data_IF_096360079971
#
_entry.id   IF_096360079971
#
_cell.length_a   1.000
_cell.length_b   1.000
_cell.length_c   1.000
_cell.angle_alpha   90.00
_cell.angle_beta   90.00
_cell.angle_gamma   90.00
#
_symmetry.space_group_name_H-M   'P 1'
#
loop_
_entity.id
_entity.type
_entity.pdbx_description
1 polymer ?
#
# COMPACT_ATOMS: atom_id res chain seq x y z
N UNK A 1 -2.25 2.26 22.04
CA UNK A 1 -1.61 1.79 20.95
C UNK A 1 -1.37 2.53 19.70
N UNK A 2 -0.23 2.81 19.38
CA UNK A 2 -0.14 3.82 18.24
C UNK A 2 -0.12 3.43 16.92
N UNK A 3 0.10 2.17 16.75
CA UNK A 3 0.28 1.49 15.35
C UNK A 3 -0.43 0.37 15.36
N UNK A 4 -1.35 -0.34 14.76
CA UNK A 4 -1.84 -1.84 13.97
C UNK A 4 -0.95 -1.97 12.64
N UNK A 5 0.14 -3.07 12.54
CA UNK A 5 0.78 -3.74 11.55
C UNK A 5 -0.62 -4.78 10.95
N UNK A 6 -1.07 -4.28 9.83
CA UNK A 6 -1.72 -5.50 9.41
C UNK A 6 -1.65 -6.04 7.75
N UNK A 7 -1.12 -7.36 8.02
CA UNK A 7 -0.67 -8.13 7.15
C UNK A 7 -1.51 -9.31 6.75
N UNK A 8 -2.13 -9.62 5.30
CA UNK A 8 -2.91 -10.63 4.81
C UNK A 8 -1.92 -11.64 4.05
N UNK A 9 -2.12 -12.56 4.51
CA UNK A 9 -1.60 -13.88 4.34
C UNK A 9 -2.36 -14.97 3.94
N UNK A 10 -1.54 -15.22 2.50
CA UNK A 10 -3.20 -16.32 1.69
C UNK A 10 -1.12 -17.49 1.28
N UNK A 11 -1.15 -18.06 1.70
CA UNK A 11 0.06 -19.29 1.48
C UNK A 11 1.35 -18.41 1.61
N UNK A 12 2.54 -18.84 0.99
CA UNK A 12 3.42 -18.02 0.79
C UNK A 12 4.58 -17.34 1.68
N UNK A 13 4.52 -18.87 2.69
CA UNK A 13 4.85 -18.86 4.37
C UNK A 13 6.42 -18.20 3.81
N UNK A 14 7.37 -18.47 3.14
CA UNK A 14 8.53 -18.01 3.24
C UNK A 14 8.81 -16.37 2.64
N UNK A 15 7.62 -16.10 2.02
CA UNK A 15 7.58 -14.22 2.06
C UNK A 15 7.21 -14.35 3.00
N UNK A 16 6.27 -14.15 3.50
CA UNK A 16 5.47 -13.94 5.32
C UNK A 16 6.59 -13.79 5.88
N UNK A 17 7.35 -15.29 6.23
CA UNK A 17 8.73 -15.17 7.00
C UNK A 17 9.66 -13.93 7.06
N UNK A 18 9.99 -13.59 5.99
CA UNK A 18 10.60 -12.92 5.54
C UNK A 18 10.77 -11.25 5.74
N UNK A 19 9.20 -11.02 5.27
CA UNK A 19 8.77 -10.32 5.19
C UNK A 19 8.37 -9.56 6.91
N UNK A 20 7.88 -10.48 7.87
CA UNK A 20 8.08 -10.07 9.63
C UNK A 20 9.55 -10.05 9.92
N UNK A 21 10.60 -10.65 9.71
CA UNK A 21 12.09 -10.57 10.06
C UNK A 21 12.58 -9.31 9.89
N UNK A 22 12.19 -8.97 8.67
CA UNK A 22 12.37 -7.24 7.89
C UNK A 22 11.83 -6.39 8.95
N UNK A 23 10.28 -6.63 8.91
CA UNK A 23 9.62 -6.09 10.45
C UNK A 23 10.46 -5.75 11.49
N UNK A 24 10.40 -6.89 12.15
CA UNK A 24 11.06 -7.09 13.15
C UNK A 24 12.46 -6.14 12.95
N UNK A 25 13.58 -6.39 12.41
CA UNK A 25 14.47 -5.42 12.21
C UNK A 25 14.46 -4.00 11.95
N UNK A 26 13.80 -3.40 11.44
CA UNK A 26 13.79 -2.07 11.19
C UNK A 26 12.89 -1.43 11.60
N UNK A 27 11.72 -1.82 12.42
CA UNK A 27 10.66 -1.05 13.03
C UNK A 27 10.43 -1.63 14.45
N UNK A 28 11.64 -2.20 15.26
CA UNK A 28 11.77 -2.36 16.55
C UNK A 28 11.26 -1.09 17.37
N UNK A 29 11.81 -0.26 17.30
CA UNK A 29 11.54 0.92 18.02
C UNK A 29 10.12 1.40 18.54
N UNK A 30 9.12 1.00 17.95
CA UNK A 30 7.97 1.13 17.18
C UNK A 30 7.14 0.15 17.63
N UNK A 31 7.51 -1.23 17.78
CA UNK A 31 6.81 -2.28 18.03
C UNK A 31 6.37 -2.62 19.61
N UNK A 32 7.15 -1.66 20.31
CA UNK A 32 6.81 -1.47 21.67
C UNK A 32 5.11 -0.95 22.37
N UNK A 33 4.81 -0.08 21.52
CA UNK A 33 3.81 0.83 21.24
C UNK A 33 2.70 0.20 19.77
N UNK A 34 2.77 -0.88 19.42
CA UNK A 34 2.07 -1.32 18.48
C UNK A 34 1.58 -2.62 18.64
N UNK A 35 1.11 -3.23 17.44
CA UNK A 35 0.34 -4.60 17.40
C UNK A 35 1.17 -5.07 15.80
N UNK A 36 0.53 -6.53 16.13
CA UNK A 36 1.09 -6.87 14.14
C UNK A 36 0.03 -7.95 14.24
N UNK A 37 -0.97 -7.81 13.57
CA UNK A 37 -2.38 -8.17 13.10
C UNK A 37 -2.45 -9.17 11.82
N UNK A 38 -1.84 -10.33 11.92
CA UNK A 38 -1.85 -11.20 10.90
C UNK A 38 -2.64 -11.84 10.60
N UNK A 39 -3.28 -11.33 8.73
CA UNK A 39 -4.81 -11.85 8.99
C UNK A 39 -4.55 -13.51 7.54
N UNK A 40 -4.79 -14.85 8.15
CA UNK A 40 -4.68 -15.48 7.45
C UNK A 40 -6.15 -16.31 6.95
N UNK A 41 -6.11 -15.44 5.19
CA UNK A 41 -7.22 -16.08 4.20
C UNK A 41 -6.92 -17.24 4.06
N UNK A 42 -7.10 -18.09 4.26
CA UNK A 42 -7.36 -19.16 3.99
C UNK A 42 -6.84 -20.37 3.68
N UNK A 43 -5.14 -20.02 4.53
CA UNK A 43 -3.82 -20.55 4.27
C UNK A 43 -4.37 -22.70 4.42
N UNK A 44 -3.34 -22.88 3.35
CA UNK A 44 -3.15 -24.23 3.58
C UNK A 44 -2.31 -24.51 4.69
N UNK A 45 -2.24 -25.99 5.15
CA UNK A 45 -2.16 -26.66 6.14
C UNK A 45 -0.36 -25.88 6.86
N UNK A 46 0.58 -26.13 5.55
CA UNK A 46 1.83 -25.68 5.81
C UNK A 46 1.87 -24.36 6.33
N UNK A 47 1.69 -23.12 5.55
CA UNK A 47 1.61 -21.90 6.05
C UNK A 47 0.88 -21.96 7.74
N UNK A 48 -0.46 -22.07 7.86
CA UNK A 48 -1.60 -22.04 8.62
C UNK A 48 -0.82 -22.61 10.09
N UNK A 49 0.14 -23.71 9.73
CA UNK A 49 0.84 -24.55 11.15
C UNK A 49 2.44 -23.49 11.34
N UNK A 50 2.95 -22.90 10.71
CA UNK A 50 4.06 -21.78 10.95
C UNK A 50 3.02 -20.39 11.68
N UNK A 51 1.94 -20.57 10.87
CA UNK A 51 1.11 -19.04 11.70
C UNK A 51 1.03 -19.24 13.15
N UNK A 52 0.79 -20.29 13.34
CA UNK A 52 0.41 -20.95 15.18
C UNK A 52 1.31 -20.66 16.03
N UNK A 53 2.63 -20.39 15.11
CA UNK A 53 3.99 -20.49 16.35
C UNK A 53 4.73 -19.20 16.65
N UNK A 54 3.84 -18.41 15.58
CA UNK A 54 3.87 -16.96 16.11
C UNK A 54 3.96 -16.77 17.62
N UNK A 55 4.79 -15.06 18.19
CA UNK A 55 4.36 -14.82 19.33
C UNK A 55 4.13 -13.28 19.46
N UNK A 56 3.95 -12.75 20.56
CA UNK A 56 3.45 -11.58 20.47
C UNK A 56 5.11 -11.20 19.95
N UNK A 57 5.24 -9.50 19.35
CA UNK A 57 3.64 -8.85 19.65
C UNK A 57 2.83 -9.11 17.75
N UNK A 58 2.39 -10.35 17.45
CA UNK A 58 1.87 -11.36 16.54
C UNK A 58 0.81 -11.62 17.09
N UNK A 59 -0.02 -11.36 16.37
CA UNK A 59 -1.73 -11.71 16.77
C UNK A 59 -2.34 -12.49 15.65
N UNK A 60 -2.59 -13.71 15.13
CA UNK A 60 -3.25 -14.30 13.74
C UNK A 60 -4.73 -14.17 14.00
N UNK A 61 -5.00 -13.33 13.30
CA UNK A 61 -6.97 -13.76 13.03
C UNK A 61 -7.23 -14.76 11.45
N UNK A 62 -8.04 -15.45 11.58
CA UNK A 62 -8.30 -16.44 10.56
C UNK A 62 -9.80 -16.06 10.10
N UNK A 63 -9.40 -15.74 8.58
CA UNK A 63 -11.22 -16.10 8.12
C UNK A 63 -11.80 -17.61 7.72
N UNK A 64 -10.59 -18.40 7.94
CA UNK A 64 -11.51 -19.63 7.32
C UNK A 64 -11.36 -20.36 6.14
N UNK A 65 -11.41 -19.06 5.10
CA UNK A 65 -11.78 -19.24 3.78
C UNK A 65 -11.03 -18.14 3.08
N UNK A 66 -11.21 -18.05 2.16
CA UNK A 66 -10.25 -16.88 1.04
C UNK A 66 -11.09 -15.77 1.18
N UNK A 67 -11.13 -14.66 1.66
CA UNK A 67 -12.43 -13.82 1.31
C UNK A 67 -11.84 -12.57 0.33
N UNK A 68 -10.34 -12.36 0.25
CA UNK A 68 -9.86 -12.11 -0.49
C UNK A 68 -8.93 -10.34 0.13
N UNK A 69 -8.36 -9.31 -0.76
CA UNK A 69 -7.40 -8.88 0.00
C UNK A 69 -7.83 -7.94 0.86
N UNK A 70 -9.18 -7.31 0.11
CA UNK A 70 -10.54 -6.33 0.80
C UNK A 70 -10.61 -6.45 2.12
N UNK A 71 -11.58 -7.65 2.08
CA UNK A 71 -12.19 -8.27 3.43
C UNK A 71 -11.29 -8.25 4.49
N UNK A 72 -10.01 -8.97 4.43
CA UNK A 72 -8.81 -9.20 4.83
C UNK A 72 -8.26 -7.77 6.09
N UNK A 73 -8.57 -6.97 5.17
CA UNK A 73 -7.68 -5.97 5.63
C UNK A 73 -8.89 -5.14 6.12
N UNK A 74 -9.78 -5.07 5.79
CA UNK A 74 -11.20 -4.87 7.17
C UNK A 74 -11.51 -5.18 8.00
N UNK A 75 -11.12 -6.71 7.92
CA UNK A 75 -11.45 -7.15 8.98
C UNK A 75 -10.40 -6.80 10.32
N UNK A 76 -9.61 -6.76 9.98
CA UNK A 76 -7.84 -6.31 10.98
C UNK A 76 -8.30 -4.59 11.16
N UNK A 77 -8.21 -4.03 10.23
CA UNK A 77 -8.84 -2.64 10.76
C UNK A 77 -9.66 -2.29 11.60
N UNK A 78 -10.61 -2.96 11.66
CA UNK A 78 -12.06 -3.04 12.88
C UNK A 78 -11.60 -3.49 14.18
N UNK A 79 -10.69 -4.56 14.10
CA UNK A 79 -9.92 -4.99 15.16
C UNK A 79 -8.68 -4.32 15.46
N UNK A 80 -8.36 -3.38 14.62
CA UNK A 80 -7.31 -3.02 15.49
C UNK A 80 -7.05 -2.07 16.65
N UNK A 81 -6.02 -1.54 17.42
CA UNK A 81 -5.99 -1.21 18.48
C UNK A 81 -5.53 0.43 18.52
N UNK A 82 -4.49 0.38 17.24
CA UNK A 82 -3.85 1.20 17.21
C UNK A 82 -4.29 2.33 16.83
N UNK A 83 -3.57 3.85 16.65
CA UNK A 83 -4.39 5.39 16.26
C UNK A 83 -3.97 5.24 14.63
N UNK A 84 -2.88 4.66 14.42
CA UNK A 84 -2.43 4.78 13.12
C UNK A 84 -2.35 3.21 12.20
N UNK A 85 -2.99 2.84 11.54
CA UNK A 85 -3.39 1.32 10.52
C UNK A 85 -1.82 1.68 9.34
N UNK A 86 -0.93 0.38 9.69
CA UNK A 86 0.18 0.17 8.35
C UNK A 86 -0.52 -0.85 7.86
N UNK A 87 -1.06 -1.09 6.52
CA UNK A 87 -1.08 -1.69 5.98
C UNK A 87 0.14 -2.37 5.07
N UNK A 88 0.32 -3.66 4.92
CA UNK A 88 1.60 -4.42 4.39
C UNK A 88 1.46 -5.84 3.57
N UNK A 89 1.95 -5.47 2.61
CA UNK A 89 1.65 -7.25 1.79
C UNK A 89 2.41 -8.06 2.44
N UNK A 90 2.36 -9.52 2.05
CA UNK A 90 3.40 -10.42 2.65
C UNK A 90 4.46 -10.54 1.94
N UNK A 91 4.87 -10.24 0.76
CA UNK A 91 5.61 -10.72 -0.22
C UNK A 91 6.71 -9.32 -0.32
N UNK A 92 6.34 -8.51 1.01
CA UNK A 92 7.48 -7.09 1.11
C UNK A 92 8.72 -7.27 1.67
N UNK A 93 9.48 -6.70 1.76
CA UNK A 93 11.10 -6.97 2.17
C UNK A 93 11.44 -4.95 2.86
N UNK A 94 11.15 -4.80 4.12
CA UNK A 94 11.59 -4.07 4.23
C UNK A 94 13.10 -3.10 4.96
N UNK A 95 13.41 -1.99 4.47
CA UNK A 95 14.75 -1.63 4.51
C UNK A 95 14.63 -0.74 5.71
N UNK A 96 16.25 -0.55 6.43
CA UNK A 96 16.75 0.53 7.44
C UNK A 96 15.79 2.23 6.91
N UNK A 97 15.57 2.61 7.61
CA UNK A 97 14.44 3.98 7.73
C UNK A 97 13.30 4.25 6.95
N UNK A 98 13.00 3.24 6.45
CA UNK A 98 11.24 2.71 6.04
C UNK A 98 10.28 3.58 6.27
N UNK A 99 10.14 3.56 7.52
CA UNK A 99 8.93 4.07 8.44
C UNK A 99 8.88 5.35 8.94
N UNK A 100 10.11 5.62 9.20
CA UNK A 100 10.13 7.45 9.53
C UNK A 100 10.12 8.35 8.40
N UNK A 101 10.13 8.07 7.23
CA UNK A 101 9.22 9.27 6.20
C UNK A 101 7.92 8.97 6.20
N UNK A 102 7.24 8.55 6.56
CA UNK A 102 5.93 7.94 6.56
C UNK A 102 5.40 8.81 7.50
N UNK A 103 6.06 8.77 8.73
CA UNK A 103 5.70 9.48 9.86
C UNK A 103 5.47 11.02 9.81
N UNK A 104 6.99 11.34 9.18
CA UNK A 104 7.34 12.61 8.98
C UNK A 104 5.80 13.26 8.40
N UNK A 105 6.20 12.33 7.08
CA UNK A 105 4.65 13.07 5.56
C UNK A 105 3.30 13.45 6.58
N UNK A 106 2.82 12.58 7.56
CA UNK A 106 1.77 12.20 8.37
C UNK A 106 1.57 13.67 9.45
N UNK A 107 2.90 14.46 9.85
CA UNK A 107 3.23 15.63 10.52
C UNK A 107 3.32 16.44 10.33
N UNK A 108 3.64 16.69 8.80
CA UNK A 108 4.09 18.22 7.90
C UNK A 108 3.09 18.33 7.22
N UNK A 109 2.35 16.96 6.46
CA UNK A 109 1.30 17.22 5.58
C UNK A 109 -0.10 17.80 6.09
N UNK A 110 -0.30 18.96 5.35
CA UNK A 110 -1.90 19.25 5.72
C UNK A 110 -3.11 18.35 5.23
N UNK A 111 -4.08 17.55 5.82
CA UNK A 111 -5.28 16.93 5.43
C UNK A 111 -4.81 15.73 4.84
N UNK A 112 -3.48 15.21 5.37
CA UNK A 112 -3.35 13.79 4.99
C UNK A 112 -3.84 12.86 5.05
N UNK A 113 -4.46 11.83 4.37
CA UNK A 113 -5.20 11.00 4.46
C UNK A 113 -4.51 9.72 4.52
N UNK A 114 -3.55 9.27 3.90
CA UNK A 114 -2.89 8.16 3.59
C UNK A 114 -1.56 8.47 2.74
N UNK A 115 -0.40 7.64 3.29
CA UNK A 115 0.91 8.10 2.52
C UNK A 115 1.53 6.43 2.46
N UNK A 116 1.74 6.58 0.95
CA UNK A 116 2.59 4.98 1.01
C UNK A 116 3.90 5.47 0.50
N UNK A 117 4.83 4.56 0.49
CA UNK A 117 6.24 4.78 -0.57
C UNK A 117 6.68 4.34 -1.94
N UNK A 118 8.14 3.98 -1.39
CA UNK A 118 8.62 3.95 -3.18
C UNK A 118 9.36 2.36 -3.09
N UNK A 119 8.30 1.49 -4.15
CA UNK A 119 8.29 0.07 -3.99
C UNK A 119 9.43 -0.39 -5.44
N UNK A 120 10.53 -1.12 -5.04
CA UNK A 120 11.55 -1.47 -5.55
C UNK A 120 11.72 -2.97 -5.79
N UNK A 121 11.33 -3.23 -7.44
CA UNK A 121 11.27 -4.34 -7.42
C UNK A 121 12.23 -5.69 -7.09
N UNK A 122 11.89 -6.18 -6.57
CA UNK A 122 13.09 -7.56 -5.35
C UNK A 122 13.88 -8.18 -6.27
N UNK A 123 13.48 -8.56 -7.76
CA UNK A 123 14.22 -9.47 -8.72
C UNK A 123 15.16 -8.55 -9.93
N UNK A 124 14.62 -7.37 -10.17
CA UNK A 124 15.08 -6.68 -11.15
C UNK A 124 15.87 -5.57 -10.53
N UNK A 125 15.43 -4.88 -9.34
CA UNK A 125 15.86 -3.58 -8.77
C UNK A 125 15.46 -2.40 -9.84
N UNK A 126 14.83 -2.32 -10.23
CA UNK A 126 13.83 -1.26 -11.08
C UNK A 126 12.57 -0.99 -9.80
N UNK A 127 12.32 0.61 -10.17
CA UNK A 127 11.18 0.81 -9.39
C UNK A 127 9.78 0.34 -10.15
N UNK A 128 8.92 -0.13 -9.26
CA UNK A 128 8.44 -0.83 -9.37
C UNK A 128 6.39 -0.13 -9.22
N UNK A 129 6.82 0.84 -8.24
CA UNK A 129 5.64 1.85 -7.81
C UNK A 129 6.36 3.04 -6.83
N UNK A 130 6.02 4.46 -7.31
CA UNK A 130 6.33 5.35 -6.68
C UNK A 130 4.99 6.46 -6.76
N UNK A 131 4.02 6.06 -6.70
CA UNK A 131 3.03 6.65 -6.62
C UNK A 131 1.67 5.98 -8.56
N UNK A 132 0.80 6.53 -8.13
CA UNK A 132 -0.14 6.05 -9.44
C UNK A 132 -0.47 7.10 -9.89
N UNK A 133 -0.35 8.00 -11.44
CA UNK A 133 -0.82 9.06 -11.88
C UNK A 133 -2.55 8.37 -12.75
N UNK A 134 -3.36 9.14 -13.67
CA UNK A 134 -4.78 8.34 -14.22
C UNK A 134 -4.12 8.76 -15.78
N UNK A 135 -4.43 8.19 -16.48
CA UNK A 135 -4.05 7.74 -17.83
C UNK A 135 -5.64 8.63 -18.56
N UNK A 136 -5.27 8.93 -19.70
CA UNK A 136 -6.46 10.07 -20.45
C UNK A 136 -8.13 9.10 -20.28
N UNK A 137 -7.85 7.92 -20.32
CA UNK A 137 -9.10 6.97 -19.83
C UNK A 137 -9.72 7.10 -18.55
N UNK A 138 -9.16 7.53 -17.83
CA UNK A 138 -9.04 7.54 -16.06
C UNK A 138 -8.81 6.53 -15.17
N UNK A 139 -8.31 6.15 -15.85
CA UNK A 139 -7.46 4.54 -15.44
C UNK A 139 -6.30 5.01 -14.45
N UNK A 140 -6.05 4.62 -13.22
CA UNK A 140 -4.33 5.05 -12.61
C UNK A 140 -3.46 3.55 -13.13
N UNK A 141 -2.56 4.38 -13.45
CA UNK A 141 -1.27 3.51 -13.82
C UNK A 141 -0.17 3.97 -12.62
N UNK A 142 0.67 2.96 -12.73
CA UNK A 142 1.93 2.73 -11.63
C UNK A 142 3.19 3.83 -12.54
N UNK A 143 3.27 4.79 -11.81
CA UNK A 143 4.41 5.93 -12.25
C UNK A 143 5.49 4.78 -12.51
N UNK A 144 5.98 4.71 -11.26
CA UNK A 144 7.64 3.72 -11.74
C UNK A 144 7.50 2.89 -12.35
N UNK A 145 6.75 1.87 -13.43
CA UNK A 145 6.65 0.99 -14.41
C UNK A 145 6.86 1.76 -15.97
N UNK A 146 6.67 3.14 -16.29
CA UNK A 146 7.48 3.62 -17.11
C UNK A 146 8.53 4.94 -16.99
N UNK A 147 9.06 4.48 -16.42
CA UNK A 147 10.63 5.17 -16.18
C UNK A 147 11.65 4.80 -15.02
N UNK A 148 11.92 3.21 -16.02
CA UNK A 148 12.93 2.26 -15.31
C UNK A 148 14.04 3.16 -15.43
N UNK A 149 14.16 3.93 -15.94
CA UNK A 149 15.55 4.99 -15.37
C UNK A 149 15.59 5.87 -14.41
N UNK A 150 14.70 6.10 -13.72
CA UNK A 150 14.79 7.02 -12.12
C UNK A 150 15.48 6.47 -11.32
N UNK A 151 16.10 5.21 -11.15
CA UNK A 151 16.77 5.02 -9.95
C UNK A 151 18.79 5.31 -10.52
N UNK A 152 19.48 5.63 -9.61
CA UNK A 152 19.40 5.61 -8.21
C UNK A 152 19.69 7.43 -7.78
N UNK A 153 19.08 8.10 -8.76
CA UNK A 153 19.13 9.19 -7.96
C UNK A 153 17.87 10.15 -6.97
N UNK A 154 18.54 10.29 -5.75
CA UNK A 154 17.94 10.53 -4.39
C UNK A 154 17.19 11.82 -4.63
N UNK A 155 15.55 11.55 -4.37
CA UNK A 155 14.71 12.64 -4.75
C UNK A 155 15.19 13.63 -3.67
N UNK A 156 14.88 14.82 -4.15
CA UNK A 156 14.82 16.17 -2.79
C UNK A 156 13.55 16.52 -1.92
N UNK A 157 12.59 15.33 -2.84
CA UNK A 157 11.25 15.76 -2.35
C UNK A 157 11.08 14.25 -1.43
N UNK A 158 10.76 15.37 -0.30
CA UNK A 158 10.35 14.22 0.84
C UNK A 158 8.49 13.28 0.77
N UNK A 159 7.81 14.29 -0.03
CA UNK A 159 6.53 13.87 -0.31
C UNK A 159 6.20 14.37 -1.63
N UNK A 160 5.41 14.12 -2.06
CA UNK A 160 4.55 14.00 -3.18
C UNK A 160 3.00 13.47 -3.40
N UNK A 161 1.68 14.13 -3.13
CA UNK A 161 0.55 13.59 -3.69
C UNK A 161 0.43 13.24 -4.92
N UNK A 162 -0.53 12.34 -5.01
CA UNK A 162 -0.76 11.42 -6.15
C UNK A 162 -2.61 11.04 -6.39
N UNK A 163 -2.98 10.49 -7.30
CA UNK A 163 -4.74 10.71 -6.97
C UNK A 163 -5.21 9.32 -6.59
N UNK A 164 -3.38 8.39 -6.78
CA UNK A 164 -3.64 7.04 -5.97
C UNK A 164 -2.39 6.24 -5.31
N UNK A 165 -2.30 5.76 -4.52
CA UNK A 165 -0.94 4.84 -4.29
C UNK A 165 -1.37 3.03 -3.90
N UNK A 166 -0.65 2.55 -4.57
CA UNK A 166 -1.03 1.03 -3.59
C UNK A 166 -0.75 0.75 -2.32
N UNK A 167 -2.25 -0.24 -1.97
CA UNK A 167 -2.49 -0.65 -0.79
C UNK A 167 -1.55 -1.18 -0.47
N UNK A 168 -0.18 -2.26 -0.99
CA UNK A 168 0.81 -3.23 -0.36
C UNK A 168 1.57 -2.37 0.47
N UNK A 169 1.77 -1.09 0.66
CA UNK A 169 2.22 -0.58 1.67
C UNK A 169 1.50 0.71 2.12
N UNK A 170 0.78 0.91 3.18
CA UNK A 170 0.22 2.37 3.42
C UNK A 170 0.17 2.80 4.95
N UNK A 171 0.40 3.66 5.10
CA UNK A 171 0.48 4.14 6.70
C UNK A 171 -0.98 5.24 6.44
N UNK A 172 -1.90 4.95 7.40
CA UNK A 172 -3.36 5.90 7.59
C UNK A 172 -3.72 5.69 8.64
N UNK A 173 -4.38 6.86 9.04
CA UNK A 173 -5.26 6.88 10.61
C UNK A 173 -6.42 6.04 10.70
N UNK A 174 -6.26 4.89 11.93
CA UNK A 174 -7.80 4.05 11.82
C UNK A 174 -8.72 4.65 11.31
N UNK A 175 -8.98 5.76 12.23
CA UNK A 175 -10.30 6.43 11.86
C UNK A 175 -10.67 7.08 10.65
N UNK A 176 -9.80 7.69 9.83
CA UNK A 176 -9.93 7.63 8.19
C UNK A 176 -9.91 6.77 7.66
N UNK A 177 -9.58 5.30 8.18
CA UNK A 177 -10.56 3.99 7.07
C UNK A 177 -11.38 3.62 7.31
N UNK A 178 -12.12 3.91 9.02
CA UNK A 178 -13.09 3.15 9.42
C UNK A 178 -14.21 4.31 8.96
N UNK A 179 -13.72 5.26 8.90
CA UNK A 179 -15.02 6.58 8.92
C UNK A 179 -15.26 6.31 7.32
N UNK A 180 -14.55 6.25 6.23
CA UNK A 180 -14.88 5.88 5.11
C UNK A 180 -15.55 4.11 4.59
N UNK A 181 -15.80 3.49 5.61
CA UNK A 181 -15.67 2.07 5.38
C UNK A 181 -15.15 1.20 4.93
N UNK A 182 -13.80 1.22 5.17
CA UNK A 182 -12.33 0.49 4.58
C UNK A 182 -12.29 0.36 2.95
N UNK A 183 -11.94 -1.11 2.89
CA UNK A 183 -12.47 -0.85 1.25
C UNK A 183 -13.38 -1.77 0.83
N UNK A 184 -13.85 -1.36 -0.46
CA UNK A 184 -14.94 -2.20 -1.37
C UNK A 184 -14.56 -3.35 -1.29
N UNK A 185 -15.29 -4.69 -0.60
CA UNK A 185 -15.19 -5.63 -1.04
C UNK A 185 -15.65 -6.32 -2.57
N UNK A 186 -16.60 -5.93 -3.09
CA UNK A 186 -16.72 -5.88 -4.33
C UNK A 186 -15.50 -6.23 -5.21
N UNK A 187 -14.52 -5.43 -5.39
CA UNK A 187 -12.94 -5.12 -5.89
C UNK A 187 -12.51 -6.55 -5.44
N UNK A 188 -12.14 -7.41 -5.87
CA UNK A 188 -11.38 -8.83 -5.87
C UNK A 188 -9.68 -8.60 -6.33
N UNK A 189 -8.84 -8.47 -5.37
CA UNK A 189 -7.62 -8.05 -5.98
C UNK A 189 -7.10 -7.29 -7.02
N UNK A 190 -7.36 -6.34 -6.91
CA UNK A 190 -7.31 -4.87 -7.68
C UNK A 190 -8.49 -3.89 -7.66
N UNK A 191 -7.62 -2.57 -7.69
CA UNK A 191 -8.88 -1.56 -8.08
C UNK A 191 -9.20 -1.16 -6.52
N UNK A 192 -9.52 -1.62 -5.60
CA UNK A 192 -10.01 -1.89 -3.94
C UNK A 192 -9.17 -0.50 -3.38
N UNK A 193 -7.59 -0.28 -3.59
CA UNK A 193 -6.77 0.88 -3.53
C UNK A 193 -7.24 2.06 -4.23
N UNK A 194 -7.40 1.99 -5.63
CA UNK A 194 -7.67 2.99 -5.85
C UNK A 194 -8.88 3.62 -6.14
N UNK A 195 -10.29 2.87 -5.56
CA UNK A 195 -11.59 3.13 -4.89
C UNK A 195 -11.61 3.98 -3.78
N UNK A 196 -10.55 3.40 -3.34
CA UNK A 196 -10.41 3.85 -1.76
C UNK A 196 -9.85 5.65 -1.61
N UNK A 197 -8.84 5.54 -2.52
CA UNK A 197 -7.92 6.93 -2.66
C UNK A 197 -8.87 7.82 -3.48
N UNK A 198 -9.76 7.41 -4.06
CA UNK A 198 -10.71 8.53 -4.74
C UNK A 198 -11.51 8.93 -3.81
N UNK A 199 -12.34 7.69 -2.72
CA UNK A 199 -13.13 8.04 -1.57
C UNK A 199 -12.64 9.09 -0.77
N UNK A 200 -11.84 9.05 -0.46
CA UNK A 200 -10.59 10.10 0.72
C UNK A 200 -10.39 11.32 0.21
N UNK A 201 -10.24 10.84 -1.35
CA UNK A 201 -9.97 12.75 -1.88
C UNK A 201 -11.43 13.39 -1.96
N UNK A 202 -12.90 12.61 -2.20
CA UNK A 202 -14.09 13.39 -2.18
C UNK A 202 -14.48 13.59 -0.82
N UNK A 203 -13.68 12.63 0.35
CA UNK A 203 -13.80 13.27 2.08
C UNK A 203 -13.01 14.60 2.36
N UNK A 204 -12.41 15.38 1.02
CA UNK A 204 -10.98 16.13 1.68
C UNK A 204 -9.87 15.94 1.68
N UNK A 205 -9.34 14.80 1.70
CA UNK A 205 -8.26 14.26 2.20
C UNK A 205 -7.13 13.77 1.38
N UNK A 206 -6.11 14.10 1.23
CA UNK A 206 -4.69 13.76 0.35
C UNK A 206 -4.08 12.31 0.80
N UNK A 207 -3.85 11.73 -0.62
CA UNK A 207 -2.86 10.48 -0.91
C UNK A 207 -1.83 10.88 -1.53
N UNK A 208 -0.64 10.63 -1.20
CA UNK A 208 0.94 10.46 -1.87
C UNK A 208 1.60 9.72 -0.69
N UNK A 209 2.90 9.67 -1.69
CA UNK A 209 4.32 9.25 -1.67
C UNK A 209 5.12 9.72 -0.57
N UNK A 210 5.76 9.17 0.02
CA UNK A 210 7.00 9.74 0.88
C UNK A 210 8.25 8.60 0.26
N UNK A 211 8.68 9.69 -0.30
CA UNK A 211 10.10 9.15 -1.68
C UNK A 211 11.29 8.99 -0.77
N UNK A 212 11.32 9.18 0.26
CA UNK A 212 12.67 8.35 1.71
C UNK A 212 12.78 7.57 1.73
N UNK A 213 11.30 6.56 1.84
CA UNK A 213 10.64 5.82 2.50
C UNK A 213 10.96 4.38 1.41
N UNK A 214 11.63 3.42 1.11
CA UNK A 214 11.98 2.60 0.19
C UNK A 214 11.60 0.91 0.63
N UNK A 215 10.71 0.16 0.22
CA UNK A 215 10.95 -1.07 0.30
C UNK A 215 11.18 -2.04 -0.93
N UNK A 216 11.72 -3.11 -0.73
CA UNK A 216 11.52 -4.38 -1.64
C UNK A 216 9.98 -4.49 -2.15
N UNK A 217 9.67 -5.43 -3.17
CA UNK A 217 8.29 -5.71 -3.28
C UNK A 217 8.59 -6.97 -4.38
N UNK A 218 8.34 -8.33 -3.68
CA UNK A 218 8.52 -9.68 -4.55
C UNK A 218 7.61 -9.68 -6.02
N UNK A 219 6.53 -8.64 -5.87
CA UNK A 219 5.20 -8.65 -7.04
C UNK A 219 4.70 -9.24 -7.70
N UNK A 220 3.48 -9.54 -7.29
CA UNK A 220 2.30 -10.56 -8.04
C UNK A 220 2.85 -12.12 -7.98
N UNK A 221 3.19 -12.58 -6.87
CA UNK A 221 3.50 -13.78 -6.52
C UNK A 221 2.10 -14.35 -6.02
N UNK A 222 0.44 -13.89 -5.98
CA UNK A 222 -0.47 -14.46 -5.58
C UNK A 222 -1.34 -14.84 -7.10
N UNK A 223 -1.67 -16.37 -6.70
CA UNK A 223 -2.24 -17.05 -8.14
C UNK A 223 -3.35 -16.17 -8.05
N UNK A 224 -4.30 -16.16 -9.23
CA UNK A 224 -5.38 -15.83 -9.98
C UNK A 224 -5.41 -14.09 -9.87
N UNK A 225 -4.33 -13.56 -9.75
CA UNK A 225 -4.58 -12.09 -9.25
C UNK A 225 -5.64 -11.35 -10.25
N UNK A 226 -5.03 -11.72 -12.10
CA UNK A 226 -5.68 -11.40 -13.12
C UNK A 226 -6.91 -11.67 -13.52
N UNK A 227 -7.95 -12.30 -12.62
CA UNK A 227 -9.23 -13.24 -12.92
C UNK A 227 -10.11 -12.32 -13.17
N UNK A 228 -9.83 -11.45 -12.34
CA UNK A 228 -11.16 -10.32 -11.94
C UNK A 228 -10.57 -8.89 -12.78
N UNK A 229 -9.65 -8.84 -13.01
CA UNK A 229 -9.26 -7.56 -13.80
C UNK A 229 -10.33 -6.80 -14.33
N UNK A 230 -10.72 -7.29 -15.20
CA UNK A 230 -11.60 -6.54 -16.48
C UNK A 230 -13.13 -6.58 -15.32
N UNK A 231 -13.44 -7.31 -14.73
CA UNK A 231 -14.48 -6.50 -13.82
C UNK A 231 -14.48 -5.83 -13.29
N UNK A 232 -13.00 -6.04 -12.54
CA UNK A 232 -13.01 -4.62 -11.33
C UNK A 232 -12.69 -3.28 -12.18
N UNK A 233 -12.20 -3.62 -13.29
CA UNK A 233 -11.86 -2.07 -14.23
C UNK A 233 -13.17 -1.32 -14.46
N UNK A 234 -14.25 -2.28 -14.89
CA UNK A 234 -15.50 -1.85 -15.17
C UNK A 234 -16.58 -0.90 -14.26
N UNK A 235 -16.41 -1.86 -12.85
CA UNK A 235 -16.59 -1.30 -11.61
C UNK A 235 -15.94 -0.12 -11.46
N UNK A 236 -14.49 -0.10 -11.27
CA UNK A 236 -13.52 1.53 -11.06
C UNK A 236 -14.36 2.45 -11.97
N UNK A 237 -14.50 2.10 -13.41
CA UNK A 237 -14.59 3.67 -14.62
C UNK A 237 -16.42 3.92 -14.69
N UNK A 238 -17.07 2.75 -14.00
CA UNK A 238 -18.46 3.15 -13.69
C UNK A 238 -18.62 4.56 -12.58
N UNK A 239 -17.75 4.16 -11.55
CA UNK A 239 -17.53 5.38 -10.70
C UNK A 239 -16.90 7.17 -10.80
N UNK A 240 -15.64 6.46 -11.10
CA UNK A 240 -14.34 7.01 -10.94
C UNK A 240 -13.84 7.68 -11.98
N UNK A 241 -14.54 7.27 -13.63
CA UNK A 241 -14.03 7.82 -15.01
C UNK A 241 -13.79 8.86 -14.89
N UNK A 242 -14.78 10.19 -14.93
CA UNK A 242 -14.73 11.36 -15.39
C UNK A 242 -13.89 12.50 -14.43
N UNK A 243 -13.57 11.70 -12.67
CA UNK A 243 -12.92 12.44 -11.89
C UNK A 243 -11.30 12.36 -12.33
N UNK A 244 -11.30 10.62 -12.66
CA UNK A 244 -9.78 10.27 -13.24
C UNK A 244 -9.37 11.05 -14.74
N UNK A 245 -10.24 11.44 -15.22
CA UNK A 245 -10.22 12.12 -16.34
C UNK A 245 -9.64 13.62 -16.20
N UNK A 246 -10.38 14.30 -15.05
CA UNK A 246 -10.25 15.71 -14.84
C UNK A 246 -9.15 16.15 -13.99
N UNK A 247 -8.09 14.76 -12.74
CA UNK A 247 -6.72 14.28 -12.80
C UNK A 247 -5.92 14.74 -13.60
N UNK A 248 -5.89 13.74 -15.08
CA UNK A 248 -5.31 13.77 -15.86
C UNK A 248 -5.17 14.88 -16.69
N UNK A 249 -5.95 15.77 -16.61
CA UNK A 249 -6.29 17.38 -17.25
C UNK A 249 -5.64 18.03 -16.41
N UNK A 250 -5.62 17.90 -15.33
CA UNK A 250 -5.37 19.04 -14.17
C UNK A 250 -3.68 19.03 -14.20
N UNK A 251 -3.12 17.70 -13.98
CA UNK A 251 -2.33 17.37 -13.02
C UNK A 251 -0.75 16.38 -13.84
N UNK A 252 -1.48 15.81 -15.24
CA UNK A 252 -0.60 15.07 -15.36
C UNK A 252 0.98 15.86 -15.97
N UNK A 253 0.83 16.89 -16.40
CA UNK A 253 1.78 17.60 -17.14
C UNK A 253 2.62 18.08 -16.16
N UNK A 254 2.25 18.36 -15.03
CA UNK A 254 3.18 19.07 -13.81
C UNK A 254 3.99 17.47 -13.13
N UNK A 255 3.22 16.63 -12.78
CA UNK A 255 3.75 15.63 -12.04
C UNK A 255 4.95 15.16 -12.92
N UNK A 256 4.68 14.94 -14.53
CA UNK A 256 5.92 14.58 -15.44
C UNK A 256 6.93 15.56 -15.49
N UNK A 257 6.58 16.82 -16.01
CA UNK A 257 7.80 17.42 -15.60
C UNK A 257 8.67 17.82 -14.32
N UNK A 258 8.18 17.83 -13.27
CA UNK A 258 8.50 17.46 -11.76
C UNK A 258 9.27 15.98 -11.86
N UNK A 259 9.32 15.09 -12.73
CA UNK A 259 9.83 13.87 -12.51
C UNK A 259 10.89 14.26 -13.69
N UNK A 260 10.87 14.71 -14.32
CA UNK A 260 11.60 14.77 -15.84
C UNK A 260 12.95 15.77 -15.07
N UNK A 261 12.65 16.54 -14.70
CA UNK A 261 14.03 17.86 -13.73
C UNK A 261 14.25 16.96 -12.99
N UNK A 262 13.99 16.08 -12.19
CA UNK A 262 14.88 15.07 -11.38
C UNK A 262 15.89 14.45 -11.83
N UNK A 263 15.67 13.90 -13.38
CA UNK A 263 16.64 13.22 -14.05
C UNK A 263 18.03 14.01 -14.49
N UNK A 264 17.85 15.90 -14.24
CA UNK A 264 18.41 16.23 -14.72
C UNK A 264 19.18 17.06 -13.63
N UNK A 265 19.53 16.42 -12.78
CA UNK A 265 20.28 16.97 -11.60
C UNK A 265 21.52 16.49 -11.14
N UNK A 266 22.49 16.89 -11.57
CA UNK A 266 24.34 16.16 -11.81
C UNK A 266 23.93 15.39 -10.38
#
# INVERSE_FOLDING_TARGET
MDYSFIIPVKDQWLLTRDMLLSLMAHTRQYLRRAEVLIVDDGSGEETASMLDRLKEPCRVIRNGENLGYAASNNRAAYEAKGDMLVLLNNDLLLTRGWFEPLLAAHRTEKNLGLVGNVHINAFTGAVDHMGKFMDPEGLPRHYGQMYEDLFPCEPDIGFMEFPSVTAACWMIPRRAFVDMDGFDCQYRNGFEDDDFCQRLRQGGLRAGVAFRSRIYHYVSRSEGRKTHEDANRDRYLSFWKETGIQWHRERFDEQITLMKNWKRQP
#
